data_IF_540871913961
#
_entry.id   IF_540871913961
#
_cell.length_a   1.000
_cell.length_b   1.000
_cell.length_c   1.000
_cell.angle_alpha   90.00
_cell.angle_beta   90.00
_cell.angle_gamma   90.00
#
_symmetry.space_group_name_H-M   'P 1'
#
loop_
_entity.id
_entity.type
_entity.pdbx_description
1 polymer ?
#
# COMPACT_ATOMS: atom_id res chain seq x y z
N UNK A 1 1.57 33.45 30.31
CA UNK A 1 0.80 33.65 29.09
C UNK A 1 1.16 32.79 27.96
N UNK A 2 0.15 32.22 27.43
CA UNK A 2 0.48 30.95 26.61
C UNK A 2 0.14 31.34 25.16
N UNK A 3 0.91 31.66 24.42
CA UNK A 3 0.29 32.39 22.83
C UNK A 3 -0.44 31.18 21.99
N UNK A 4 -1.48 31.24 21.73
CA UNK A 4 -2.49 30.39 21.18
C UNK A 4 -1.71 30.13 19.71
N UNK A 5 -1.26 28.65 18.96
CA UNK A 5 -0.90 28.25 17.91
C UNK A 5 -1.61 27.89 17.43
N UNK A 6 -2.03 28.70 16.21
CA UNK A 6 -2.60 28.62 15.04
C UNK A 6 -3.14 29.73 14.02
N UNK A 7 -2.11 31.33 13.95
CA UNK A 7 -2.19 32.16 13.49
C UNK A 7 -1.25 31.81 12.18
N UNK A 8 -2.25 32.31 10.92
CA UNK A 8 -1.24 32.01 8.95
C UNK A 8 -0.29 33.37 9.53
N UNK A 9 0.50 34.19 10.78
CA UNK A 9 0.83 35.06 10.51
C UNK A 9 2.59 34.61 9.83
N UNK A 10 3.36 34.89 9.16
CA UNK A 10 4.43 34.57 8.64
C UNK A 10 5.92 34.56 9.82
N UNK A 11 5.84 33.52 10.45
CA UNK A 11 6.81 33.66 11.61
C UNK A 11 7.77 34.38 11.60
N UNK A 12 8.17 35.94 12.35
CA UNK A 12 9.47 36.74 12.12
C UNK A 12 11.01 35.82 12.13
N UNK A 13 12.10 35.83 10.98
CA UNK A 13 13.13 35.58 11.23
C UNK A 13 13.43 36.16 12.95
N UNK A 14 14.25 34.89 13.25
CA UNK A 14 14.85 35.34 14.70
C UNK A 14 15.70 36.47 14.73
N UNK A 15 16.33 36.71 13.45
CA UNK A 15 16.76 37.98 13.34
C UNK A 15 16.38 39.45 13.62
N UNK A 16 14.61 38.98 13.67
CA UNK A 16 14.68 40.50 13.75
C UNK A 16 14.40 41.31 15.39
N UNK A 17 13.95 39.98 16.01
CA UNK A 17 13.76 39.91 17.60
C UNK A 17 15.75 40.42 17.93
N UNK A 18 16.87 39.61 17.34
CA UNK A 18 17.55 40.08 18.16
C UNK A 18 18.12 41.76 17.27
N UNK A 19 17.66 41.95 16.11
CA UNK A 19 17.98 43.38 15.83
C UNK A 19 17.15 44.10 16.88
N UNK A 20 16.26 44.24 17.46
CA UNK A 20 15.18 44.66 18.30
C UNK A 20 15.94 44.96 19.84
N UNK A 21 17.02 43.69 20.25
CA UNK A 21 17.35 43.50 21.27
C UNK A 21 18.62 44.38 21.53
N UNK A 22 19.56 44.10 20.05
CA UNK A 22 20.94 45.08 20.09
C UNK A 22 20.29 46.87 20.08
N UNK A 23 19.15 47.02 19.76
CA UNK A 23 18.85 48.24 19.06
C UNK A 23 18.59 48.97 20.82
N UNK A 24 17.54 47.92 21.17
CA UNK A 24 16.64 48.33 22.41
C UNK A 24 18.28 48.61 23.79
N UNK A 25 20.08 48.01 23.22
CA UNK A 25 20.96 47.99 23.97
C UNK A 25 21.69 49.10 23.70
N UNK A 26 21.13 49.70 22.73
CA UNK A 26 22.25 50.96 21.89
C UNK A 26 23.56 50.54 21.34
N UNK A 27 23.26 49.11 21.12
CA UNK A 27 24.72 48.11 20.24
C UNK A 27 24.42 48.42 18.85
N UNK A 28 25.58 48.45 18.37
CA UNK A 28 25.68 48.42 16.09
C UNK A 28 25.91 47.06 16.37
N UNK A 29 24.97 46.84 14.91
CA UNK A 29 25.11 45.27 13.96
C UNK A 29 27.16 44.85 14.46
N UNK A 30 27.82 45.86 14.08
CA UNK A 30 29.73 45.89 13.73
C UNK A 30 30.17 45.78 15.57
N UNK A 31 29.24 46.16 17.00
CA UNK A 31 30.07 45.88 18.28
C UNK A 31 29.28 44.59 18.42
N UNK A 32 27.99 44.12 18.04
CA UNK A 32 27.29 43.15 18.31
C UNK A 32 28.26 41.73 17.53
N UNK A 33 28.59 42.03 16.56
CA UNK A 33 29.54 40.80 15.52
C UNK A 33 30.70 40.49 16.59
N UNK A 34 31.17 42.02 16.87
CA UNK A 34 32.61 42.00 17.45
C UNK A 34 32.82 41.28 19.00
N UNK A 35 31.33 41.38 19.85
CA UNK A 35 30.89 40.45 20.90
C UNK A 35 30.56 38.92 20.98
N UNK A 36 30.30 39.00 19.58
CA UNK A 36 29.89 37.17 19.35
C UNK A 36 31.04 36.51 18.31
N UNK A 37 31.88 37.14 18.52
CA UNK A 37 33.44 36.36 17.44
C UNK A 37 32.69 35.98 16.67
N UNK A 38 32.09 36.35 15.38
CA UNK A 38 31.81 36.52 14.23
C UNK A 38 31.73 37.52 13.27
N UNK A 39 31.81 37.22 12.05
CA UNK A 39 31.92 38.27 11.17
C UNK A 39 30.61 39.15 10.84
N UNK A 40 30.79 40.54 10.53
CA UNK A 40 29.84 41.46 10.24
C UNK A 40 28.92 41.38 9.37
N UNK A 41 29.12 40.42 8.00
CA UNK A 41 28.87 39.53 7.07
C UNK A 41 27.89 37.95 7.82
N UNK A 42 28.41 37.93 8.96
CA UNK A 42 27.24 36.20 9.51
C UNK A 42 26.42 36.94 9.98
N UNK A 43 26.35 38.09 11.14
CA UNK A 43 25.68 38.85 11.82
C UNK A 43 24.32 39.64 11.12
N UNK A 44 24.74 40.34 9.84
CA UNK A 44 23.95 40.44 8.71
C UNK A 44 23.22 39.29 7.76
N UNK A 45 23.25 38.39 8.01
CA UNK A 45 22.60 37.29 7.34
C UNK A 45 21.78 36.46 8.68
N UNK A 46 21.91 36.45 9.59
CA UNK A 46 21.63 35.99 10.46
C UNK A 46 20.10 36.85 10.84
N UNK A 47 20.47 38.12 11.23
CA UNK A 47 19.79 39.32 11.21
C UNK A 47 18.56 38.96 10.31
N UNK A 48 18.88 38.73 8.59
CA UNK A 48 17.83 38.90 7.57
C UNK A 48 17.33 37.20 7.58
N UNK A 49 17.94 36.04 8.48
CA UNK A 49 16.89 34.63 8.20
C UNK A 49 17.85 34.36 7.15
N UNK A 50 18.86 34.13 6.34
CA UNK A 50 19.60 33.56 5.14
C UNK A 50 19.96 32.44 5.54
N UNK A 51 20.85 32.56 6.99
CA UNK A 51 21.71 31.65 7.80
C UNK A 51 20.85 30.79 9.12
N UNK A 52 21.36 29.60 8.94
CA UNK A 52 20.83 29.49 10.18
C UNK A 52 21.33 29.42 11.75
N UNK A 53 20.34 29.87 12.21
CA UNK A 53 20.95 30.53 14.26
C UNK A 53 21.09 28.79 14.72
N UNK A 54 21.96 28.61 14.49
CA UNK A 54 22.69 27.56 15.40
C UNK A 54 22.89 27.64 16.77
N UNK A 55 23.11 26.45 17.34
CA UNK A 55 22.89 26.34 18.57
C UNK A 55 24.42 26.68 19.27
N UNK A 56 25.37 26.80 19.00
CA UNK A 56 26.80 27.20 18.92
C UNK A 56 26.70 28.82 18.75
N UNK A 57 25.66 29.24 17.96
CA UNK A 57 26.08 30.91 17.84
C UNK A 57 24.80 31.49 19.21
N UNK A 58 23.67 30.57 19.59
CA UNK A 58 22.70 30.73 20.61
C UNK A 58 23.46 30.69 22.09
N UNK A 59 24.24 29.99 22.43
CA UNK A 59 24.96 29.55 22.95
C UNK A 59 25.90 31.08 23.54
N UNK A 60 26.59 31.45 22.26
CA UNK A 60 27.23 32.61 22.38
C UNK A 60 26.59 33.82 22.71
N UNK A 61 25.44 34.00 22.21
CA UNK A 61 24.67 34.90 21.53
C UNK A 61 23.80 35.27 23.13
N UNK A 62 23.33 34.07 23.93
CA UNK A 62 22.67 34.26 25.07
C UNK A 62 23.85 35.29 26.23
N UNK A 63 24.72 35.16 26.19
CA UNK A 63 26.18 36.00 27.01
C UNK A 63 25.67 37.22 26.45
N UNK A 64 25.44 37.82 25.20
CA UNK A 64 25.66 38.82 24.64
C UNK A 64 24.21 39.89 24.78
N UNK A 65 22.96 39.08 25.07
CA UNK A 65 21.38 39.73 24.40
C UNK A 65 20.47 38.75 25.33
N UNK A 66 20.96 37.90 26.17
CA UNK A 66 20.55 36.80 27.05
C UNK A 66 18.93 36.15 26.46
N UNK A 67 18.31 35.85 27.22
CA UNK A 67 17.04 34.88 27.20
C UNK A 67 17.92 33.33 27.08
N UNK A 68 16.55 32.31 27.12
CA UNK A 68 17.56 31.07 27.58
C UNK A 68 17.74 30.62 25.99
N UNK A 69 18.16 29.19 26.02
CA UNK A 69 18.64 28.25 24.29
C UNK A 69 17.37 27.37 23.84
N UNK A 70 16.54 27.28 24.68
CA UNK A 70 15.39 26.87 24.65
C UNK A 70 14.15 27.98 23.60
N UNK A 71 14.26 29.07 24.15
CA UNK A 71 13.70 30.09 23.49
C UNK A 71 14.47 30.84 22.19
N UNK A 72 16.11 30.45 21.75
CA UNK A 72 16.14 31.00 20.24
C UNK A 72 16.16 29.72 19.76
N UNK A 73 16.00 28.68 20.12
CA UNK A 73 16.20 27.22 19.66
C UNK A 73 14.67 27.17 18.72
N UNK A 74 13.70 27.51 19.41
CA UNK A 74 12.15 27.32 19.50
C UNK A 74 11.81 28.51 18.18
N UNK A 75 12.21 29.41 18.08
CA UNK A 75 12.01 30.62 17.49
C UNK A 75 12.45 30.24 16.59
N UNK A 76 14.08 29.63 15.81
CA UNK A 76 14.50 29.48 14.83
C UNK A 76 13.87 28.01 14.38
N UNK A 77 13.05 27.17 15.21
CA UNK A 77 12.79 26.23 14.20
C UNK A 77 11.21 26.37 13.82
N UNK A 78 10.48 27.49 14.26
CA UNK A 78 8.98 27.99 14.02
C UNK A 78 9.77 28.51 12.69
N UNK A 79 10.05 29.82 12.59
CA UNK A 79 10.85 30.15 11.53
C UNK A 79 10.89 29.40 10.38
N UNK A 80 11.99 28.40 10.31
CA UNK A 80 12.73 27.13 9.81
C UNK A 80 11.36 26.63 8.94
N UNK A 81 10.44 25.98 10.35
CA UNK A 81 9.27 25.76 9.79
C UNK A 81 8.39 26.00 8.53
N UNK A 82 8.13 27.39 8.78
CA UNK A 82 7.56 28.65 8.02
C UNK A 82 8.12 28.65 6.59
N UNK A 83 9.26 28.84 6.76
CA UNK A 83 10.52 29.13 5.39
C UNK A 83 10.04 27.89 4.29
N UNK A 84 10.51 26.65 5.07
CA UNK A 84 9.99 25.19 4.58
C UNK A 84 8.76 25.20 4.19
N UNK A 85 7.49 25.15 5.09
CA UNK A 85 6.28 25.36 4.27
C UNK A 85 6.16 26.03 3.20
N UNK A 86 6.44 27.24 3.26
CA UNK A 86 6.38 28.06 2.45
C UNK A 86 7.03 27.73 0.75
N UNK A 87 8.23 27.53 0.97
CA UNK A 87 8.53 26.54 -0.18
C UNK A 87 8.34 25.61 -1.13
N UNK A 88 7.52 24.83 0.06
CA UNK A 88 6.83 23.74 -0.13
C UNK A 88 5.32 23.75 -0.76
N UNK A 89 4.97 25.02 -1.10
CA UNK A 89 3.61 25.14 -1.85
C UNK A 89 3.53 24.97 -3.22
N UNK A 90 4.72 25.47 -3.52
CA UNK A 90 4.76 25.05 -4.87
C UNK A 90 5.15 23.52 -5.30
N UNK A 91 5.66 22.66 -4.46
CA UNK A 91 4.77 21.42 -4.84
C UNK A 91 3.64 20.32 -4.42
N UNK A 92 2.66 21.49 -3.16
CA UNK A 92 1.48 21.37 -3.53
C UNK A 92 0.48 21.40 -4.51
N UNK A 93 1.30 22.34 -5.62
CA UNK A 93 0.16 23.05 -6.69
C UNK A 93 0.30 21.13 -7.71
N UNK A 94 1.75 21.02 -7.55
CA UNK A 94 1.75 19.84 -8.57
C UNK A 94 1.14 18.67 -8.28
N UNK A 95 0.98 18.39 -6.61
CA UNK A 95 0.35 17.15 -5.87
C UNK A 95 -1.62 17.44 -6.05
N UNK A 96 -1.76 18.73 -5.88
CA UNK A 96 -3.12 18.95 -6.62
C UNK A 96 -3.74 18.22 -7.75
N UNK A 97 -2.96 18.17 -8.69
CA UNK A 97 -2.67 17.56 -9.85
C UNK A 97 -2.86 15.83 -9.62
N UNK A 98 -2.23 15.59 -9.01
CA UNK A 98 -2.11 13.95 -8.86
C UNK A 98 -3.54 13.60 -7.90
N UNK A 99 -3.83 14.24 -6.48
CA UNK A 99 -4.92 14.23 -5.88
C UNK A 99 -6.66 14.10 -6.66
N UNK A 100 -6.64 15.57 -7.91
CA UNK A 100 -7.77 15.36 -8.38
C UNK A 100 -8.24 13.88 -9.23
N UNK A 101 -7.36 12.73 -9.13
CA UNK A 101 -7.29 11.54 -9.83
C UNK A 101 -7.40 10.18 -9.06
N UNK A 102 -6.78 10.63 -7.48
CA UNK A 102 -7.25 9.51 -6.62
C UNK A 102 -7.98 9.35 -6.07
N UNK A 103 -8.93 8.21 -5.72
CA UNK A 103 -10.87 8.13 -5.59
C UNK A 103 -10.97 8.37 -4.03
N UNK A 104 -10.32 9.52 -3.51
CA UNK A 104 -10.68 9.68 -1.94
C UNK A 104 -11.79 9.31 -1.62
N UNK A 105 -12.71 9.89 -2.32
CA UNK A 105 -14.16 9.41 -1.65
C UNK A 105 -14.68 8.20 -1.55
N UNK A 106 -14.32 7.58 -2.44
CA UNK A 106 -14.61 6.05 -2.30
C UNK A 106 -13.57 5.45 -1.11
N UNK A 107 -12.30 5.97 -1.02
CA UNK A 107 -11.47 5.12 0.10
C UNK A 107 -12.12 5.92 1.13
N UNK A 108 -12.87 6.80 1.38
CA UNK A 108 -13.64 7.50 2.85
C UNK A 108 -14.94 6.17 3.19
N UNK A 109 -15.72 5.95 1.95
CA UNK A 109 -16.85 5.89 1.75
C UNK A 109 -16.53 4.24 2.60
N UNK A 110 -15.17 3.45 1.90
CA UNK A 110 -14.72 2.47 2.22
C UNK A 110 -14.11 2.35 3.94
N UNK A 111 -13.86 3.41 4.28
CA UNK A 111 -13.75 4.22 5.81
C UNK A 111 -12.33 3.43 6.35
N UNK A 112 -11.52 3.57 4.78
CA UNK A 112 -9.78 3.60 5.09
C UNK A 112 -8.96 4.88 5.14
N UNK A 113 -9.56 5.89 5.18
CA UNK A 113 -9.47 7.36 5.48
C UNK A 113 -10.49 7.93 6.03
N UNK A 114 -9.88 9.48 6.86
CA UNK A 114 -11.16 9.97 7.09
C UNK A 114 -10.53 11.15 6.43
N UNK A 115 -11.91 11.50 5.50
CA UNK A 115 -11.85 12.54 4.27
C UNK A 115 -12.09 13.93 5.47
N UNK A 116 -10.76 14.75 5.15
CA UNK A 116 -10.98 16.43 5.07
C UNK A 116 -11.60 17.53 3.93
N UNK A 117 -12.16 18.19 4.03
CA UNK A 117 -12.83 19.19 3.24
C UNK A 117 -11.88 20.14 2.52
N UNK A 118 -11.03 20.52 3.41
CA UNK A 118 -9.69 21.45 2.98
C UNK A 118 -8.84 20.34 2.13
N UNK A 119 -8.51 21.23 0.93
CA UNK A 119 -7.65 20.63 -0.26
C UNK A 119 -5.94 20.14 0.04
N UNK A 120 -5.79 21.53 1.05
CA UNK A 120 -4.22 20.93 1.55
C UNK A 120 -4.59 19.80 2.89
N UNK A 121 -4.89 19.30 3.76
CA UNK A 121 -5.55 18.58 4.42
C UNK A 121 -5.47 17.39 3.36
N UNK A 122 -6.23 17.39 2.72
CA UNK A 122 -6.27 16.54 1.56
C UNK A 122 -4.78 15.74 1.09
N UNK A 123 -4.64 16.75 0.50
CA UNK A 123 -3.22 16.51 -0.03
C UNK A 123 -1.94 15.40 1.28
N UNK A 124 -1.69 16.12 2.36
CA UNK A 124 -1.74 15.35 3.42
C UNK A 124 -1.99 14.14 3.89
N UNK A 125 -3.84 13.70 3.95
CA UNK A 125 -3.90 12.78 4.11
C UNK A 125 -3.23 11.46 2.58
N UNK A 126 -3.45 11.92 1.66
CA UNK A 126 -3.23 11.14 0.36
C UNK A 126 -1.56 10.78 0.56
N UNK A 127 -0.68 12.23 1.02
CA UNK A 127 0.25 11.12 1.35
C UNK A 127 0.90 10.59 2.26
N UNK A 128 0.37 10.49 3.40
CA UNK A 128 0.49 9.36 4.66
C UNK A 128 -0.19 8.30 4.33
N UNK A 129 -1.49 8.44 2.88
CA UNK A 129 -1.83 6.82 2.26
C UNK A 129 -1.21 6.17 2.25
N UNK A 130 -0.66 7.01 1.19
CA UNK A 130 0.47 6.49 0.04
C UNK A 130 1.87 6.13 0.69
N UNK A 131 2.23 6.53 2.13
CA UNK A 131 3.44 6.59 2.70
C UNK A 131 4.45 7.47 1.79
N UNK A 132 4.34 8.78 1.22
CA UNK A 132 5.15 9.36 0.50
C UNK A 132 5.47 10.81 1.27
N UNK A 133 6.46 11.59 1.14
CA UNK A 133 7.07 13.07 0.94
C UNK A 133 5.95 14.38 0.33
N UNK A 134 5.73 13.84 -1.14
CA UNK A 134 5.24 14.24 -2.03
C UNK A 134 4.10 12.99 -3.14
N UNK A 135 3.03 13.39 -3.69
CA UNK A 135 2.91 12.46 -4.53
C UNK A 135 3.26 12.19 -5.75
N UNK A 136 4.30 12.73 -6.01
CA UNK A 136 5.01 12.41 -7.87
C UNK A 136 5.45 11.12 -7.34
N UNK A 137 5.62 10.87 -6.40
CA UNK A 137 6.65 9.72 -5.75
C UNK A 137 5.98 8.50 -5.72
N UNK A 138 4.53 8.51 -6.10
CA UNK A 138 3.99 7.23 -6.57
C UNK A 138 3.37 6.93 -8.08
N UNK A 139 4.02 7.56 -8.57
CA UNK A 139 4.07 7.96 -10.02
C UNK A 139 5.44 7.46 -10.98
N UNK A 140 6.77 7.65 -9.70
CA UNK A 140 8.02 6.85 -9.87
C UNK A 140 8.14 5.04 -10.22
N UNK A 141 8.74 4.81 -11.13
CA UNK A 141 8.99 3.26 -11.63
C UNK A 141 9.45 2.75 -10.05
N UNK A 142 10.45 3.19 -9.13
CA UNK A 142 10.44 2.64 -7.96
C UNK A 142 9.72 2.16 -7.26
N UNK A 143 8.16 3.05 -7.15
CA UNK A 143 7.22 2.67 -6.11
C UNK A 143 5.90 1.88 -6.45
N UNK A 144 6.81 1.38 -7.81
CA UNK A 144 6.03 0.17 -8.81
C UNK A 144 5.79 -1.32 -7.94
N UNK A 145 5.13 -2.08 -7.33
CA UNK A 145 5.69 -3.09 -6.86
C UNK A 145 5.67 -4.21 -7.83
N UNK A 146 6.37 -5.16 -7.77
CA UNK A 146 6.35 -6.42 -8.71
C UNK A 146 4.79 -7.15 -9.18
N UNK A 147 4.39 -7.16 -10.08
CA UNK A 147 3.08 -7.34 -10.31
C UNK A 147 2.94 -8.96 -11.25
N UNK A 148 1.76 -9.66 -10.88
CA UNK A 148 1.63 -10.92 -11.79
C UNK A 148 1.20 -10.10 -13.40
N UNK A 149 0.99 -9.13 -13.51
CA UNK A 149 0.49 -8.75 -14.59
C UNK A 149 1.66 -8.28 -16.01
N UNK A 150 3.08 -8.16 -15.41
CA UNK A 150 4.24 -8.04 -16.23
C UNK A 150 4.25 -6.91 -17.18
N UNK A 151 4.66 -5.49 -16.13
CA UNK A 151 4.39 -4.12 -17.16
C UNK A 151 3.36 -3.92 -17.43
N UNK A 152 1.96 -4.57 -17.68
CA UNK A 152 1.01 -3.46 -18.00
C UNK A 152 0.00 -3.16 -16.84
N UNK A 153 0.47 -2.29 -15.89
CA UNK A 153 0.52 -0.93 -15.38
C UNK A 153 0.43 -0.35 -16.69
N UNK A 154 -0.89 0.01 -17.22
CA UNK A 154 -1.03 1.02 -18.20
C UNK A 154 -0.31 2.28 -17.70
N UNK A 155 0.76 3.30 -18.17
CA UNK A 155 1.06 4.20 -17.38
C UNK A 155 -0.03 5.15 -17.43
N UNK A 156 -0.78 5.05 -18.39
CA UNK A 156 -2.15 6.02 -17.76
C UNK A 156 -2.54 5.53 -16.47
N UNK A 157 -1.42 5.66 -15.65
CA UNK A 157 -1.21 5.59 -14.18
C UNK A 157 -2.84 5.41 -13.40
N UNK A 158 -3.07 4.06 -12.96
CA UNK A 158 -4.76 3.65 -12.37
C UNK A 158 -4.61 4.64 -10.51
N UNK A 159 -4.65 5.19 -10.38
CA UNK A 159 -4.77 5.57 -9.03
C UNK A 159 -5.68 4.61 -8.01
N UNK A 160 -6.31 4.27 -8.76
CA UNK A 160 -7.77 3.55 -8.26
C UNK A 160 -6.99 1.73 -7.54
N UNK A 161 -6.07 1.24 -8.70
CA UNK A 161 -5.93 0.40 -8.73
C UNK A 161 -4.41 0.27 -7.55
N UNK A 162 -3.90 2.01 -7.78
CA UNK A 162 -2.77 1.80 -6.59
C UNK A 162 -3.16 2.08 -4.93
N UNK A 163 -4.15 2.98 -5.01
CA UNK A 163 -5.23 2.91 -3.90
C UNK A 163 -5.21 1.45 -3.03
N UNK A 164 -5.74 1.15 -3.55
CA UNK A 164 -6.15 -0.17 -3.75
C UNK A 164 -5.00 -1.96 -3.37
N UNK A 165 -4.14 -1.19 -4.08
CA UNK A 165 -2.49 -2.41 -3.90
C UNK A 165 -2.18 -1.62 -2.32
N UNK A 166 -1.83 -0.45 -2.20
CA UNK A 166 -1.66 0.18 -0.74
C UNK A 166 -2.20 -0.47 0.47
N UNK A 167 -3.65 -0.46 0.24
CA UNK A 167 -4.44 -1.23 1.04
C UNK A 167 -4.47 -2.57 1.19
N UNK A 168 -4.12 -3.09 1.08
CA UNK A 168 -3.82 -4.40 0.69
C UNK A 168 -2.17 -4.66 1.04
N UNK A 169 -1.11 -3.62 0.89
CA UNK A 169 -0.07 -3.42 1.69
C UNK A 169 -0.15 -3.58 3.56
N UNK A 170 -1.06 -2.56 3.45
CA UNK A 170 -1.41 -1.95 5.24
C UNK A 170 -2.42 -3.37 5.61
N UNK A 171 -3.14 -3.95 5.06
CA UNK A 171 -3.32 -5.16 5.82
C UNK A 171 -2.24 -6.68 5.49
N UNK A 172 -1.47 -6.82 4.88
CA UNK A 172 -0.34 -7.52 4.53
C UNK A 172 0.67 -7.77 5.61
N UNK A 173 0.60 -5.99 6.03
CA UNK A 173 1.98 -5.75 7.27
C UNK A 173 1.05 -6.61 8.64
N UNK A 174 0.53 -6.30 8.72
CA UNK A 174 -0.35 -6.83 10.03
C UNK A 174 -0.70 -8.46 10.32
N UNK A 175 -0.42 -9.16 8.88
CA UNK A 175 -0.27 -10.53 8.76
C UNK A 175 0.80 -10.87 9.34
N UNK A 176 1.08 -12.24 10.58
CA UNK A 176 2.56 -13.05 10.76
C UNK A 176 2.74 -13.68 9.40
N UNK A 177 3.16 -13.45 8.11
CA UNK A 177 4.02 -14.16 7.23
C UNK A 177 5.39 -14.57 7.11
N UNK A 178 5.82 -15.69 6.80
CA UNK A 178 7.13 -16.43 7.42
C UNK A 178 7.67 -15.57 5.44
N UNK A 179 9.15 -15.92 6.07
CA UNK A 179 9.89 -15.61 4.53
C UNK A 179 9.05 -16.63 3.04
N UNK A 180 9.06 -15.87 1.70
CA UNK A 180 8.64 -16.89 0.62
C UNK A 180 9.40 -17.89 0.42
N UNK A 181 8.72 -19.12 0.62
CA UNK A 181 9.33 -20.68 0.35
C UNK A 181 9.09 -21.51 -1.01
N UNK A 182 8.61 -21.02 -1.62
CA UNK A 182 8.58 -21.56 -3.16
C UNK A 182 8.81 -23.60 -3.47
N UNK A 183 9.43 -23.99 -2.83
CA UNK A 183 9.55 -25.18 -2.59
C UNK A 183 8.13 -25.93 -1.68
N UNK A 184 8.20 -25.08 -0.55
CA UNK A 184 7.46 -25.32 0.67
C UNK A 184 5.47 -24.72 -0.21
N UNK A 185 5.60 -23.94 -0.46
CA UNK A 185 4.37 -23.21 -1.27
C UNK A 185 3.96 -24.60 -2.24
N UNK A 186 4.92 -24.92 -3.19
CA UNK A 186 4.51 -26.00 -4.38
C UNK A 186 4.15 -27.72 -3.53
N UNK A 187 4.41 -27.56 -2.58
CA UNK A 187 4.06 -29.24 -2.06
C UNK A 187 2.96 -29.39 -1.07
N UNK A 188 2.69 -28.08 -0.80
CA UNK A 188 1.31 -27.51 -0.03
C UNK A 188 -0.03 -27.23 -0.90
N UNK A 189 0.23 -27.11 -2.58
CA UNK A 189 -0.64 -27.15 -3.65
C UNK A 189 -1.73 -28.12 -3.19
N UNK A 190 -1.79 -29.42 -3.12
CA UNK A 190 -2.36 -30.32 -2.62
C UNK A 190 -3.68 -30.24 -1.48
N UNK A 191 -3.12 -29.64 -0.52
CA UNK A 191 -3.84 -29.52 0.60
C UNK A 191 -4.85 -28.29 0.48
N UNK A 192 -3.96 -27.27 -0.45
CA UNK A 192 -4.59 -25.86 -0.84
C UNK A 192 -6.38 -26.20 -1.65
N UNK A 193 -5.59 -27.19 -2.73
CA UNK A 193 -6.95 -27.35 -3.52
C UNK A 193 -7.96 -27.85 -2.84
N UNK A 194 -7.60 -29.11 -1.50
CA UNK A 194 -8.48 -29.75 -0.68
C UNK A 194 -9.37 -28.99 -0.22
N UNK A 195 -8.85 -27.42 0.20
CA UNK A 195 -9.62 -26.82 0.82
C UNK A 195 -11.03 -25.99 0.37
N UNK A 196 -11.26 -26.73 -0.96
CA UNK A 196 -12.66 -25.95 -2.14
C UNK A 196 -13.65 -27.17 -1.62
N UNK A 197 -13.42 -28.07 -0.59
CA UNK A 197 -14.47 -28.95 -0.40
C UNK A 197 -15.16 -28.27 0.89
N UNK A 198 -14.74 -26.80 1.38
CA UNK A 198 -15.16 -26.54 2.86
C UNK A 198 -15.94 -25.49 2.40
N UNK A 199 -16.79 -24.88 3.21
CA UNK A 199 -17.37 -23.76 3.46
C UNK A 199 -16.35 -22.61 3.50
N UNK A 200 -16.61 -21.32 3.17
CA UNK A 200 -16.01 -19.58 3.33
C UNK A 200 -15.41 -19.64 4.61
N UNK A 201 -16.57 -19.61 5.34
CA UNK A 201 -16.12 -19.33 7.18
C UNK A 201 -14.79 -20.47 7.62
N UNK A 202 -14.79 -22.09 6.71
CA UNK A 202 -14.23 -22.80 7.22
C UNK A 202 -12.55 -22.73 6.45
N UNK A 203 -12.62 -22.29 5.31
CA UNK A 203 -11.42 -22.97 4.35
C UNK A 203 -10.82 -21.20 4.72
N UNK A 204 -11.38 -20.11 4.55
CA UNK A 204 -11.00 -18.91 4.56
C UNK A 204 -9.62 -18.43 5.96
N UNK A 205 -9.52 -18.67 6.53
CA UNK A 205 -8.65 -18.66 7.75
C UNK A 205 -7.36 -19.82 7.75
N UNK A 206 -8.01 -21.33 7.08
CA UNK A 206 -7.34 -22.40 7.12
C UNK A 206 -6.42 -22.22 5.81
N UNK A 207 -6.89 -20.93 4.77
CA UNK A 207 -6.08 -20.82 3.57
C UNK A 207 -4.81 -19.94 4.37
N UNK A 208 -5.66 -18.90 5.12
CA UNK A 208 -4.26 -17.47 5.47
C UNK A 208 -3.45 -17.79 5.88
N UNK A 209 -4.13 -19.25 7.00
CA UNK A 209 -2.66 -19.68 7.77
C UNK A 209 -1.39 -20.86 7.32
N UNK A 210 -2.38 -21.46 6.28
CA UNK A 210 -1.38 -22.46 5.54
C UNK A 210 -0.26 -21.48 4.26
N UNK A 211 -0.91 -20.64 3.51
CA UNK A 211 -0.01 -19.62 2.56
C UNK A 211 1.07 -19.15 3.74
N UNK A 212 0.41 -18.48 4.62
CA UNK A 212 1.30 -17.60 5.45
C UNK A 212 2.59 -18.28 5.87
N UNK A 213 2.37 -19.37 6.17
CA UNK A 213 3.62 -20.41 6.32
C UNK A 213 4.42 -20.91 5.26
N UNK A 214 3.92 -20.57 4.10
CA UNK A 214 5.01 -20.55 2.96
C UNK A 214 5.70 -19.30 2.47
N UNK A 215 4.90 -18.30 3.08
CA UNK A 215 5.45 -16.59 3.11
C UNK A 215 4.59 -16.05 2.00
N UNK A 216 3.38 -16.23 2.20
CA UNK A 216 2.48 -15.67 0.95
C UNK A 216 1.12 -15.39 1.48
N UNK A 217 0.91 -13.61 1.77
CA UNK A 217 0.10 -13.03 2.24
C UNK A 217 -1.53 -12.87 1.61
N UNK A 218 -2.34 -13.64 2.39
CA UNK A 218 -3.49 -13.49 1.19
C UNK A 218 -4.65 -12.42 1.74
N UNK A 219 -5.33 -11.61 1.30
CA UNK A 219 -5.88 -10.76 1.65
C UNK A 219 -6.92 -10.81 0.73
N UNK A 220 -8.14 -9.93 1.27
CA UNK A 220 -9.34 -9.75 1.02
C UNK A 220 -9.93 -8.35 1.10
N UNK A 221 -10.14 -7.73 0.08
CA UNK A 221 -10.54 -6.04 -0.18
C UNK A 221 -12.25 -6.42 -0.52
N UNK A 222 -12.81 -5.15 -0.34
CA UNK A 222 -13.85 -4.71 -1.04
C UNK A 222 -13.54 -4.41 -2.25
N UNK A 223 -14.72 -4.40 -3.39
CA UNK A 223 -14.67 -4.01 -4.73
C UNK A 223 -14.27 -2.08 -4.85
N UNK A 224 -13.21 -1.88 -5.99
CA UNK A 224 -13.84 -0.32 -6.00
C UNK A 224 -14.23 -0.21 -7.47
N UNK A 225 -15.06 0.65 -7.59
CA UNK A 225 -15.67 1.46 -8.53
C UNK A 225 -15.34 0.76 -10.12
N UNK A 226 -14.34 1.69 -10.03
CA UNK A 226 -13.21 1.47 -11.53
C UNK A 226 -12.46 0.51 -11.49
N UNK A 227 -11.68 -0.31 -10.38
CA UNK A 227 -11.72 -1.46 -10.40
C UNK A 227 -11.54 -3.50 -10.75
N UNK A 228 -12.15 -3.63 -12.04
CA UNK A 228 -12.24 -4.77 -12.44
C UNK A 228 -11.57 -5.90 -12.34
N UNK A 229 -10.93 -5.74 -11.43
CA UNK A 229 -9.90 -7.05 -11.13
C UNK A 229 -10.49 -7.28 -10.07
N UNK A 230 -10.77 -9.31 -10.46
CA UNK A 230 -10.54 -10.53 -9.36
C UNK A 230 -10.00 -10.65 -8.14
N UNK A 231 -8.74 -10.53 -8.82
CA UNK A 231 -7.45 -11.21 -8.28
C UNK A 231 -6.45 -10.21 -8.88
N UNK A 232 -5.10 -10.34 -7.75
CA UNK A 232 -3.84 -9.97 -8.37
C UNK A 232 -3.08 -10.15 -7.04
N UNK A 233 -1.46 -10.58 -7.87
CA UNK A 233 -0.39 -10.86 -6.99
C UNK A 233 0.85 -9.74 -6.94
N UNK A 234 1.12 -9.17 -6.29
CA UNK A 234 2.55 -8.61 -6.13
C UNK A 234 3.54 -8.77 -5.33
N UNK A 235 4.87 -8.74 -5.25
CA UNK A 235 5.61 -8.76 -4.18
C UNK A 235 6.12 -7.14 -4.05
N UNK A 236 6.20 -7.14 -2.61
CA UNK A 236 6.44 -5.88 -2.11
C UNK A 236 6.77 -5.65 -0.45
N UNK A 237 7.68 -5.26 0.11
CA UNK A 237 8.44 -5.28 1.18
C UNK A 237 8.48 -6.76 1.76
N UNK A 238 9.73 -7.09 0.89
CA UNK A 238 9.64 -8.69 1.13
C UNK A 238 9.21 -9.79 1.45
N UNK A 239 7.94 -9.30 0.88
CA UNK A 239 6.33 -10.00 1.11
C UNK A 239 5.76 -10.33 -0.24
N UNK A 240 5.33 -11.90 -0.28
CA UNK A 240 4.21 -11.95 -1.73
C UNK A 240 3.06 -11.93 -1.20
N UNK A 241 1.96 -11.26 -2.09
CA UNK A 241 0.36 -10.73 -1.29
C UNK A 241 0.09 -11.24 -2.46
N UNK A 242 -1.50 -12.26 -2.25
CA UNK A 242 -2.44 -12.26 -3.08
C UNK A 242 -3.67 -11.41 -2.63
N UNK A 243 -3.95 -11.06 -3.65
CA UNK A 243 -5.29 -9.86 -2.81
C UNK A 243 -6.32 -10.10 -3.77
N UNK A 244 -7.55 -10.18 -3.36
CA UNK A 244 -8.97 -11.26 -3.63
C UNK A 244 -10.13 -10.01 -3.61
N UNK A 245 -10.58 -9.50 -4.56
CA UNK A 245 -12.12 -8.55 -4.48
C UNK A 245 -13.10 -9.53 -4.17
N UNK A 246 -13.46 -8.87 -3.18
CA UNK A 246 -14.66 -9.66 -2.11
C UNK A 246 -15.84 -10.41 -2.64
N UNK A 247 -16.51 -9.30 -3.98
CA UNK A 247 -17.46 -9.12 -4.50
C UNK A 247 -17.84 -10.62 -5.57
N UNK A 248 -18.94 -10.78 -5.67
CA UNK A 248 -19.52 -11.53 -7.19
C UNK A 248 -18.37 -13.08 -7.33
N UNK A 249 -17.80 -13.74 -6.24
CA UNK A 249 -16.69 -14.83 -6.34
C UNK A 249 -18.04 -16.28 -6.05
N UNK A 250 -18.09 -16.91 -6.96
CA UNK A 250 -18.17 -18.20 -6.87
C UNK A 250 -17.04 -19.34 -6.53
N UNK A 251 -17.25 -20.68 -6.37
CA UNK A 251 -16.79 -21.33 -6.22
C UNK A 251 -15.22 -21.73 -7.20
N UNK A 252 -15.94 -21.45 -8.26
CA UNK A 252 -15.05 -21.91 -9.69
C UNK A 252 -14.03 -20.37 -9.69
N UNK A 253 -14.96 -19.85 -9.56
CA UNK A 253 -14.04 -18.26 -10.21
C UNK A 253 -13.31 -17.94 -8.88
N UNK A 254 -13.50 -18.23 -7.61
CA UNK A 254 -12.11 -18.60 -6.70
C UNK A 254 -11.22 -18.89 -6.94
N UNK A 255 -11.43 -20.41 -7.22
CA UNK A 255 -10.23 -21.46 -6.61
C UNK A 255 -9.33 -21.66 -8.23
N UNK A 256 -10.17 -21.08 -9.24
CA UNK A 256 -9.05 -20.81 -10.78
C UNK A 256 -8.10 -19.77 -10.31
N UNK A 257 -9.24 -18.57 -9.65
CA UNK A 257 -8.08 -17.02 -10.10
C UNK A 257 -7.21 -17.22 -9.32
N UNK A 258 -7.05 -17.91 -7.63
CA UNK A 258 -6.42 -18.53 -6.47
C UNK A 258 -5.25 -19.26 -7.17
N UNK A 259 -5.62 -20.56 -7.78
CA UNK A 259 -4.58 -20.85 -8.42
C UNK A 259 -3.93 -20.55 -9.85
N UNK A 260 -4.12 -19.69 -10.68
CA UNK A 260 -3.47 -18.69 -11.31
C UNK A 260 -2.46 -17.71 -10.64
N UNK A 261 -2.88 -17.09 -9.67
CA UNK A 261 -1.90 -16.21 -8.70
C UNK A 261 -0.82 -17.04 -7.99
N UNK A 262 -1.18 -17.81 -7.46
CA UNK A 262 -0.17 -18.84 -6.76
C UNK A 262 0.60 -19.32 -8.23
N UNK A 263 0.10 -19.96 -9.24
CA UNK A 263 1.24 -20.35 -10.36
C UNK A 263 1.94 -19.09 -10.44
N UNK A 264 2.19 -17.70 -10.79
CA UNK A 264 2.32 -16.28 -10.91
C UNK A 264 3.63 -16.54 -9.83
N UNK A 265 3.57 -16.98 -8.38
CA UNK A 265 4.74 -17.13 -7.47
C UNK A 265 5.74 -17.74 -7.76
N UNK A 266 5.32 -18.84 -8.04
CA UNK A 266 6.04 -20.19 -8.20
C UNK A 266 6.60 -20.64 -9.75
N UNK A 267 6.03 -19.94 -10.75
CA UNK A 267 6.62 -19.22 -11.66
C UNK A 267 7.65 -18.36 -11.97
N UNK A 268 7.89 -17.38 -10.47
CA UNK A 268 8.56 -16.19 -10.01
C UNK A 268 8.25 -15.22 -11.48
N UNK A 269 6.94 -14.92 -11.66
CA UNK A 269 6.45 -13.70 -12.21
C UNK A 269 6.73 -12.27 -11.77
N UNK A 270 6.81 -12.73 -9.99
CA UNK A 270 6.64 -11.59 -8.81
C UNK A 270 7.83 -12.14 -7.97
N UNK A 271 8.63 -11.13 -7.77
CA UNK A 271 9.66 -11.09 -6.49
C UNK A 271 10.98 -10.35 -6.65
N UNK A 272 11.69 -10.82 -5.70
CA UNK A 272 13.35 -9.60 -6.19
C UNK A 272 13.85 -10.51 -7.32
N UNK A 273 13.72 -11.45 -7.80
CA UNK A 273 14.10 -12.35 -8.77
C UNK A 273 13.18 -13.27 -9.95
N UNK A 274 12.29 -11.98 -10.87
CA UNK A 274 11.58 -12.43 -11.66
C UNK A 274 12.08 -12.40 -12.36
N UNK A 275 11.57 -13.84 -13.45
CA UNK A 275 11.40 -14.38 -14.61
C UNK A 275 10.79 -13.50 -15.42
N UNK A 276 11.51 -13.00 -16.69
CA UNK A 276 10.53 -11.68 -17.20
C UNK A 276 10.01 -13.01 -18.44
N UNK A 277 8.89 -13.34 -18.50
CA UNK A 277 7.55 -13.67 -19.84
C UNK A 277 7.15 -12.89 -20.31
N UNK A 278 6.65 -12.79 -21.84
CA UNK A 278 5.99 -12.15 -22.66
C UNK A 278 4.17 -13.00 -22.54
N UNK A 279 4.46 -14.29 -21.69
CA UNK A 279 3.41 -15.17 -21.96
C UNK A 279 3.44 -15.49 -20.45
N UNK A 280 3.46 -14.50 -19.78
CA UNK A 280 3.39 -14.78 -17.87
C UNK A 280 1.89 -15.34 -17.44
N UNK A 281 0.86 -14.52 -18.13
CA UNK A 281 -0.49 -14.89 -18.17
C UNK A 281 -0.77 -16.02 -18.36
N UNK A 282 -0.22 -16.39 -19.24
CA UNK A 282 -1.05 -17.61 -20.04
C UNK A 282 -0.24 -18.74 -19.39
N UNK A 283 1.06 -18.62 -19.15
CA UNK A 283 1.71 -19.44 -18.64
C UNK A 283 1.58 -20.27 -16.88
N UNK A 284 0.97 -19.56 -16.24
CA UNK A 284 0.03 -19.21 -15.07
C UNK A 284 -1.01 -19.14 -14.85
N UNK A 285 -1.91 -19.30 -15.99
CA UNK A 285 -3.19 -19.82 -16.30
C UNK A 285 -2.63 -21.70 -16.24
N UNK A 286 -1.74 -22.11 -17.64
CA UNK A 286 -1.94 -23.44 -17.54
C UNK A 286 -1.27 -24.31 -16.31
N UNK A 287 -0.16 -23.55 -15.50
CA UNK A 287 0.11 -24.13 -14.58
C UNK A 287 -0.97 -24.29 -13.69
N UNK A 288 -1.52 -22.72 -13.13
CA UNK A 288 -2.63 -22.99 -12.09
C UNK A 288 -3.69 -23.91 -12.14
N UNK A 289 -4.50 -24.28 -13.91
CA UNK A 289 -4.91 -25.56 -13.99
C UNK A 289 -4.15 -26.89 -13.61
N UNK A 290 -3.07 -27.37 -14.31
CA UNK A 290 -2.41 -28.41 -14.16
C UNK A 290 -2.12 -28.39 -12.40
N UNK A 291 -2.25 -27.81 -11.61
CA UNK A 291 -1.99 -27.62 -9.91
C UNK A 291 -3.68 -27.75 -9.57
N UNK A 292 -4.36 -27.60 -10.05
CA UNK A 292 -5.64 -27.61 -9.56
C UNK A 292 -6.61 -28.92 -10.00
N UNK A 293 -6.65 -29.18 -11.48
CA UNK A 293 -7.04 -30.69 -11.78
C UNK A 293 -6.01 -30.99 -12.69
N UNK A 294 -5.29 -32.39 -12.43
CA UNK A 294 -3.76 -32.66 -13.27
C UNK A 294 -4.36 -33.20 -14.85
N UNK A 295 -3.87 -32.79 -15.73
CA UNK A 295 -3.96 -33.29 -16.96
C UNK A 295 -4.10 -35.28 -16.97
N UNK A 296 -3.36 -35.72 -16.65
CA UNK A 296 -3.79 -37.37 -16.59
C UNK A 296 -4.95 -37.66 -15.93
N UNK A 297 -5.47 -36.89 -15.21
CA UNK A 297 -6.76 -37.12 -13.90
C UNK A 297 -7.48 -37.00 -15.15
N UNK A 298 -7.33 -35.91 -15.59
CA UNK A 298 -8.24 -35.37 -16.71
C UNK A 298 -8.88 -36.23 -17.97
N UNK A 299 -7.40 -36.54 -18.42
CA UNK A 299 -7.46 -37.48 -19.72
C UNK A 299 -8.50 -38.63 -19.17
N UNK A 300 -8.25 -39.33 -17.62
CA UNK A 300 -8.63 -40.40 -17.59
C UNK A 300 -9.89 -40.59 -17.45
N UNK A 301 -10.21 -39.21 -16.80
CA UNK A 301 -11.96 -38.52 -16.21
C UNK A 301 -12.49 -38.83 -18.01
N UNK A 302 -12.16 -38.10 -19.12
CA UNK A 302 -12.76 -37.94 -20.28
C UNK A 302 -12.83 -39.60 -21.13
N UNK A 303 -12.01 -40.05 -20.74
CA UNK A 303 -11.92 -41.62 -21.04
C UNK A 303 -13.74 -42.53 -20.86
N UNK A 304 -13.81 -42.49 -19.56
CA UNK A 304 -14.84 -43.19 -18.95
C UNK A 304 -15.91 -42.48 -19.96
N UNK A 305 -16.12 -41.26 -20.67
CA UNK A 305 -17.17 -41.10 -21.59
C UNK A 305 -18.74 -40.48 -20.58
N UNK A 306 -18.88 -40.81 -19.46
CA UNK A 306 -19.93 -40.83 -18.61
C UNK A 306 -19.97 -38.99 -18.02
N UNK A 307 -20.71 -38.19 -18.16
CA UNK A 307 -20.39 -36.55 -17.39
C UNK A 307 -21.69 -36.32 -16.94
N UNK A 308 -22.66 -37.18 -16.59
CA UNK A 308 -23.46 -36.73 -15.50
C UNK A 308 -22.96 -36.58 -13.82
N UNK A 309 -24.09 -35.47 -12.95
CA UNK A 309 -24.07 -35.36 -11.77
C UNK A 309 -23.17 -36.57 -10.83
N UNK A 310 -23.79 -37.45 -11.17
CA UNK A 310 -22.72 -38.89 -10.49
C UNK A 310 -21.15 -39.05 -10.36
N UNK A 311 -21.29 -38.94 -11.88
CA UNK A 311 -19.95 -38.68 -12.47
C UNK A 311 -18.89 -38.00 -12.22
N UNK A 312 -19.53 -36.79 -11.72
CA UNK A 312 -18.80 -35.36 -11.41
C UNK A 312 -18.88 -35.28 -9.91
N UNK A 313 -19.60 -35.48 -8.96
CA UNK A 313 -19.28 -35.51 -7.81
C UNK A 313 -18.56 -37.08 -7.57
N UNK A 314 -18.47 -38.26 -8.00
CA UNK A 314 -17.26 -39.57 -8.13
C UNK A 314 -16.34 -38.89 -8.06
N UNK A 315 -15.90 -38.13 -9.26
CA UNK A 315 -14.59 -38.07 -10.03
C UNK A 315 -14.15 -36.59 -8.92
N UNK A 316 -14.97 -35.54 -8.49
CA UNK A 316 -14.43 -34.67 -7.36
C UNK A 316 -13.83 -34.73 -6.61
N UNK A 317 -14.93 -35.67 -5.83
CA UNK A 317 -14.37 -36.68 -4.49
C UNK A 317 -12.82 -37.77 -4.67
N UNK A 318 -12.62 -38.25 -5.89
CA UNK A 318 -11.29 -38.74 -6.21
C UNK A 318 -10.41 -38.03 -5.98
N UNK A 319 -10.45 -36.70 -7.11
CA UNK A 319 -9.68 -35.55 -6.65
C UNK A 319 -9.67 -34.66 -5.55
N UNK A 320 -10.01 -34.63 -4.75
CA UNK A 320 -10.65 -34.08 -3.19
C UNK A 320 -10.71 -32.42 -3.97
N UNK A 321 -11.84 -31.87 -4.83
CA UNK A 321 -11.95 -30.76 -4.76
C UNK A 321 -13.02 -30.36 -5.17
N UNK A 322 -13.84 -29.30 -4.86
CA UNK A 322 -14.44 -28.80 -5.30
C UNK A 322 -15.64 -29.30 -6.39
N UNK A 323 -17.07 -29.81 -6.64
CA UNK A 323 -17.60 -30.23 -8.08
C UNK A 323 -17.97 -29.58 -8.62
N UNK A 324 -18.10 -28.31 -8.81
CA UNK A 324 -17.76 -27.60 -9.66
C UNK A 324 -16.76 -26.86 -10.56
N UNK A 325 -15.65 -27.03 -10.26
CA UNK A 325 -14.49 -26.77 -10.67
C UNK A 325 -14.45 -28.00 -12.01
N UNK A 326 -14.57 -29.32 -11.72
CA UNK A 326 -15.04 -30.25 -12.71
C UNK A 326 -16.21 -29.99 -13.86
N UNK A 327 -17.28 -29.50 -13.41
CA UNK A 327 -18.41 -28.82 -14.56
C UNK A 327 -18.02 -27.96 -15.25
N UNK A 328 -17.18 -26.70 -14.53
CA UNK A 328 -16.48 -25.68 -14.96
C UNK A 328 -15.73 -26.24 -16.24
N UNK A 329 -14.97 -27.22 -16.04
CA UNK A 329 -13.92 -27.34 -17.33
C UNK A 329 -14.56 -28.36 -18.42
N UNK A 330 -15.52 -29.25 -17.73
CA UNK A 330 -16.79 -29.31 -19.27
C UNK A 330 -17.26 -28.62 -19.79
N UNK A 331 -17.14 -27.24 -19.77
CA UNK A 331 -17.45 -26.43 -20.78
C UNK A 331 -19.51 -25.68 -20.72
N UNK A 332 -19.64 -26.33 -21.99
CA UNK A 332 -21.30 -25.54 -22.39
C UNK A 332 -22.52 -26.75 -21.92
N UNK A 333 -21.27 -28.04 -20.91
CA UNK A 333 -23.06 -28.51 -20.03
C UNK A 333 -23.03 -27.82 -18.49
N UNK A 334 -22.70 -26.82 -18.26
CA UNK A 334 -22.64 -25.98 -16.88
C UNK A 334 -24.03 -25.38 -17.04
N UNK A 335 -24.79 -25.59 -18.32
CA UNK A 335 -26.51 -24.90 -17.55
C UNK A 335 -27.21 -25.94 -16.72
N UNK A 336 -26.96 -27.60 -16.79
CA UNK A 336 -27.66 -28.17 -15.88
C UNK A 336 -26.95 -28.43 -14.54
N UNK A 337 -25.47 -27.96 -14.37
CA UNK A 337 -24.91 -28.31 -13.38
C UNK A 337 -24.08 -27.20 -12.37
N UNK A 338 -25.34 -25.94 -12.96
CA UNK A 338 -25.42 -24.67 -12.09
C UNK A 338 -25.29 -24.51 -10.65
N UNK A 339 -26.74 -25.47 -10.06
CA UNK A 339 -26.62 -25.68 -8.99
C UNK A 339 -25.28 -26.00 -7.87
N UNK A 340 -24.31 -26.76 -8.83
CA UNK A 340 -23.23 -27.17 -7.92
C UNK A 340 -22.32 -25.93 -7.60
N UNK A 341 -22.65 -24.98 -8.33
CA UNK A 341 -21.69 -23.28 -7.92
C UNK A 341 -22.17 -22.97 -6.50
N UNK A 342 -21.45 -22.45 -5.99
CA UNK A 342 -21.37 -21.86 -4.79
C UNK A 342 -20.96 -20.48 -4.68
N UNK A 343 -21.96 -19.25 -4.44
CA UNK A 343 -21.64 -18.04 -3.94
C UNK A 343 -21.00 -17.23 -2.78
N UNK A 344 -19.77 -17.38 -2.78
CA UNK A 344 -18.70 -17.17 -1.63
C UNK A 344 -18.82 -15.28 -1.16
N UNK A 345 -19.25 -15.37 0.38
CA UNK A 345 -19.26 -14.12 0.96
C UNK A 345 -18.04 -14.75 1.80
N UNK A 346 -17.04 -13.33 1.09
CA UNK A 346 -15.67 -13.31 1.80
C UNK A 346 -15.13 -12.32 2.46
N UNK A 347 -15.91 -11.74 2.48
CA UNK A 347 -15.96 -10.16 3.89
C UNK A 347 -16.72 -10.81 4.89
N UNK A 348 -16.00 -10.80 6.22
CA UNK A 348 -16.44 -10.48 7.51
C UNK A 348 -16.86 -9.44 7.76
N UNK A 349 -18.14 -9.39 8.77
CA UNK A 349 -18.44 -7.73 8.86
C UNK A 349 -18.24 -6.57 10.04
N UNK A 350 -17.01 -7.78 10.44
CA UNK A 350 -15.82 -6.91 11.42
C UNK A 350 -14.30 -6.14 10.27
N UNK A 351 -13.98 -6.48 8.91
CA UNK A 351 -12.91 -6.19 8.33
C UNK A 351 -12.72 -4.86 8.42
N UNK A 352 -13.87 -4.00 8.09
CA UNK A 352 -14.26 -2.69 8.19
C UNK A 352 -13.64 -1.53 9.11
N UNK A 353 -13.01 -1.72 10.07
CA UNK A 353 -12.19 -1.11 11.05
C UNK A 353 -10.79 -0.69 10.95
N UNK A 354 -10.83 0.45 10.79
CA UNK A 354 -8.80 1.01 10.02
C UNK A 354 -8.31 0.29 11.71
N UNK A 355 -7.33 -0.52 11.38
CA UNK A 355 -6.12 -0.83 12.32
C UNK A 355 -5.37 0.61 11.51
N UNK A 356 -5.66 1.65 12.22
CA UNK A 356 -4.62 2.51 12.16
C UNK A 356 -3.32 1.78 13.14
N UNK A 357 -1.46 1.96 12.80
CA UNK A 357 -0.50 1.79 13.32
C UNK A 357 -0.99 3.27 14.94
N UNK A 358 -0.77 2.43 16.07
CA UNK A 358 -0.65 3.46 17.08
C UNK A 358 0.43 4.18 17.10
N UNK A 359 -0.01 5.63 17.15
CA UNK A 359 0.96 6.69 16.89
C UNK A 359 2.44 6.51 17.91
#
# INVERSE_FOLDING_TARGET
MAFPWGNKELVSPPGKTIRDLIEDRGMTQKEFATRMDLSEKHVSKLISGEVLLTTDVILRMISVIGMDVLFWSNLEALYRAGVVRETLKDQVAFDERILSRIPLKELSDLGWIDLDDRPEAQVELARQYFEVCTLQIIESESMSPYTSYGAYIDREMDYTLLAWIQQAKFRARSMGVRPLDHRKLERNMMKVRSLSLLSPKEFLPKLQGLLAHCGVAFVVLPAMKELHLEAFTFFAEGRATIVFTAEGKNSETFWISLFRELAHILLRHVGPRIVSSKDAISEAESLGFELLLPSDRWKTFLARKRFDEKAILTFAQEEKIHPSLVANRLGDSKKELAHLTVAYELLRSDVNKPEHPAK
#
